data_IF_067916541075
#
_entry.id   IF_067916541075
#
_cell.length_a   1.000
_cell.length_b   1.000
_cell.length_c   1.000
_cell.angle_alpha   90.00
_cell.angle_beta   90.00
_cell.angle_gamma   90.00
#
_symmetry.space_group_name_H-M   'P 1'
#
loop_
_entity.id
_entity.type
_entity.pdbx_description
1 polymer ?
#
# COMPACT_ATOMS: atom_id res chain seq x y z
N UNK A 1 2.04 -5.53 -4.67
CA UNK A 1 2.78 -6.48 -3.78
C UNK A 1 3.51 -6.86 -2.77
N UNK A 2 4.82 -7.18 -2.48
CA UNK A 2 5.67 -7.06 -1.17
C UNK A 2 6.25 -5.33 -1.39
N UNK A 3 6.75 -5.13 -3.06
CA UNK A 3 6.69 -3.41 -3.28
C UNK A 3 5.67 -3.16 -4.49
N UNK A 4 5.56 -1.94 -4.62
CA UNK A 4 4.87 -0.85 -5.71
C UNK A 4 5.40 -0.32 -7.01
N UNK A 5 5.14 -0.78 -7.99
CA UNK A 5 5.34 -0.16 -9.24
C UNK A 5 3.75 0.22 -9.98
N UNK A 6 3.85 0.71 -10.67
CA UNK A 6 3.02 1.36 -11.80
C UNK A 6 4.05 1.51 -13.42
N UNK A 7 3.75 0.74 -14.84
CA UNK A 7 4.51 0.55 -15.87
C UNK A 7 3.14 0.74 -17.02
N UNK A 8 3.46 1.84 -17.85
CA UNK A 8 2.87 2.59 -18.78
C UNK A 8 3.50 1.84 -20.00
N UNK A 9 3.14 0.79 -21.07
CA UNK A 9 3.71 0.73 -22.21
C UNK A 9 2.70 0.88 -23.71
N UNK A 10 3.13 1.74 -24.01
CA UNK A 10 1.99 2.52 -25.49
C UNK A 10 2.71 1.62 -26.76
N UNK A 11 1.42 2.03 -27.61
CA UNK A 11 1.58 0.93 -29.02
C UNK A 11 2.81 1.25 -30.00
N UNK A 12 3.56 2.45 -29.32
CA UNK A 12 5.07 3.32 -30.30
C UNK A 12 5.61 2.46 -29.80
N UNK A 13 5.77 1.51 -28.53
CA UNK A 13 6.57 1.22 -28.15
C UNK A 13 7.53 1.57 -26.77
N UNK A 14 7.21 2.77 -26.52
CA UNK A 14 7.49 3.94 -25.64
C UNK A 14 7.23 3.34 -24.15
N UNK A 15 8.00 3.59 -22.85
CA UNK A 15 7.58 2.95 -21.84
C UNK A 15 7.48 3.85 -20.95
N UNK A 16 6.79 4.62 -19.67
CA UNK A 16 7.08 5.19 -18.69
C UNK A 16 6.24 4.31 -17.25
N UNK A 17 7.34 4.40 -16.64
CA UNK A 17 7.24 4.16 -14.71
C UNK A 17 6.61 5.65 -14.06
N UNK A 18 5.80 4.98 -12.93
CA UNK A 18 5.76 5.93 -11.27
C UNK A 18 6.16 4.55 -10.19
N UNK A 19 6.75 4.96 -9.53
CA UNK A 19 6.81 4.25 -8.37
C UNK A 19 8.40 3.47 -8.86
N UNK A 20 8.59 1.78 -8.20
CA UNK A 20 9.43 0.92 -8.59
C UNK A 20 11.14 1.32 -7.60
N UNK A 21 10.81 2.01 -6.82
CA UNK A 21 12.03 2.85 -6.16
C UNK A 21 12.66 1.90 -5.19
N UNK A 22 11.51 0.97 -4.60
CA UNK A 22 11.85 -0.04 -3.36
C UNK A 22 11.68 0.51 -2.13
N UNK A 23 11.94 0.03 -1.02
CA UNK A 23 11.18 0.92 0.39
C UNK A 23 11.81 1.86 0.84
N UNK A 24 13.51 1.79 0.21
CA UNK A 24 14.13 3.02 0.99
C UNK A 24 13.24 4.63 0.28
N UNK A 25 13.03 4.84 -0.56
CA UNK A 25 12.87 5.60 -1.00
C UNK A 25 11.07 5.83 -1.72
N UNK A 26 10.66 4.68 -1.36
CA UNK A 26 9.32 4.23 -2.01
C UNK A 26 8.13 3.34 -1.47
N UNK A 27 7.70 2.42 -2.98
CA UNK A 27 6.80 1.67 -2.33
C UNK A 27 5.38 1.79 -1.65
N UNK A 28 5.03 3.27 -1.67
CA UNK A 28 3.42 3.74 -1.76
C UNK A 28 2.74 2.63 -2.12
N UNK A 29 1.80 2.08 -1.74
CA UNK A 29 0.59 1.22 -1.65
C UNK A 29 0.95 -0.15 -1.72
N UNK A 30 2.32 -0.46 -1.43
CA UNK A 30 3.07 -1.99 -0.97
C UNK A 30 2.47 -2.46 0.34
N UNK A 31 2.33 -3.58 0.29
CA UNK A 31 2.44 -4.41 1.51
C UNK A 31 3.32 -3.87 2.63
N UNK A 32 5.03 -3.94 1.71
CA UNK A 32 5.85 -3.09 2.87
C UNK A 32 5.38 -1.91 3.42
N UNK A 33 4.78 -1.26 2.42
CA UNK A 33 4.73 0.37 3.18
C UNK A 33 3.41 0.10 4.28
N UNK A 34 2.90 -0.48 3.88
CA UNK A 34 0.91 -0.83 4.80
C UNK A 34 1.70 -1.59 6.14
N UNK A 35 2.89 -2.49 6.54
CA UNK A 35 3.59 -2.97 7.48
C UNK A 35 4.28 -1.85 8.37
N UNK A 36 5.40 -0.83 7.02
CA UNK A 36 5.50 0.43 7.90
C UNK A 36 5.01 1.32 8.67
N UNK A 37 3.80 1.61 7.69
CA UNK A 37 3.18 2.88 8.16
C UNK A 37 2.13 2.25 9.35
N UNK A 38 1.87 0.69 10.03
CA UNK A 38 1.26 0.65 11.20
C UNK A 38 2.45 1.04 12.05
N UNK A 39 3.63 0.47 11.96
CA UNK A 39 4.75 0.78 12.44
C UNK A 39 4.77 1.69 13.39
N UNK A 40 4.86 3.07 12.27
CA UNK A 40 5.08 4.21 12.52
C UNK A 40 3.82 5.12 13.37
N UNK A 41 2.56 4.43 13.27
CA UNK A 41 1.63 5.12 13.71
C UNK A 41 1.20 4.64 14.88
N UNK A 42 1.75 3.52 15.32
CA UNK A 42 2.41 2.90 16.88
C UNK A 42 2.98 3.70 17.71
N UNK A 43 4.24 3.99 16.78
CA UNK A 43 5.59 4.74 17.44
C UNK A 43 5.39 6.19 17.56
N UNK A 44 4.27 6.56 16.63
CA UNK A 44 4.04 7.98 17.19
C UNK A 44 2.98 8.34 17.77
N UNK A 45 2.30 7.26 18.09
CA UNK A 45 1.24 7.43 19.00
C UNK A 45 2.10 7.28 20.88
N UNK A 46 2.64 6.49 20.41
CA UNK A 46 3.27 6.00 22.09
C UNK A 46 4.47 7.39 22.45
N UNK A 47 5.33 7.45 21.91
CA UNK A 47 5.67 8.50 22.13
C UNK A 47 5.13 10.00 22.14
N UNK A 48 3.66 10.21 22.02
CA UNK A 48 2.94 11.03 21.79
C UNK A 48 3.57 11.98 21.10
N UNK A 49 4.33 11.90 19.89
CA UNK A 49 4.92 12.60 18.91
C UNK A 49 3.65 13.06 17.69
N UNK A 50 2.82 12.19 17.51
CA UNK A 50 1.65 12.28 16.83
C UNK A 50 0.82 11.43 17.02
N UNK A 51 -0.43 11.98 17.92
CA UNK A 51 -1.71 11.36 18.53
C UNK A 51 -2.29 10.12 17.59
N UNK A 52 -2.48 9.12 16.91
CA UNK A 52 -3.10 8.58 16.33
C UNK A 52 -4.70 8.73 16.35
N UNK A 53 -5.35 8.85 15.74
CA UNK A 53 -7.45 9.32 15.37
C UNK A 53 -7.93 7.66 16.00
N UNK A 54 -7.12 6.82 15.71
CA UNK A 54 -7.87 5.69 16.04
C UNK A 54 -7.04 4.88 17.02
N UNK A 55 -7.68 3.60 17.91
CA UNK A 55 -6.94 3.35 18.96
C UNK A 55 -5.57 2.37 17.68
N UNK A 56 -4.56 2.54 18.72
CA UNK A 56 -3.32 1.45 18.30
C UNK A 56 -2.95 0.50 18.92
N UNK A 57 -3.65 -0.25 19.95
CA UNK A 57 -3.38 -1.64 20.55
C UNK A 57 -3.73 -3.08 19.90
N UNK A 58 -4.42 -2.98 18.32
CA UNK A 58 -4.73 -3.98 18.12
C UNK A 58 -3.82 -4.03 16.89
N UNK A 59 -2.99 -3.21 16.56
CA UNK A 59 -2.41 -2.83 15.78
C UNK A 59 -0.87 -3.33 16.11
N UNK A 60 -0.33 -2.78 17.80
CA UNK A 60 0.33 -3.30 18.56
C UNK A 60 0.36 -4.73 18.71
N UNK A 61 -1.08 -5.11 18.53
CA UNK A 61 -1.10 -6.53 19.39
C UNK A 61 -0.10 -7.44 18.07
N UNK A 62 -0.68 -7.49 16.96
CA UNK A 62 -0.56 -7.99 15.60
C UNK A 62 1.65 -7.52 15.06
N UNK A 63 1.43 -6.02 15.54
CA UNK A 63 3.27 -6.34 15.33
C UNK A 63 4.11 -7.58 16.61
N UNK A 64 3.74 -7.31 17.70
CA UNK A 64 4.01 -7.91 18.74
C UNK A 64 3.97 -9.40 18.32
N UNK A 65 3.02 -9.88 17.64
CA UNK A 65 2.75 -11.37 17.25
C UNK A 65 3.81 -11.74 16.20
N UNK A 66 3.65 -10.54 15.04
CA UNK A 66 4.17 -10.95 13.66
C UNK A 66 5.34 -10.82 13.97
N UNK A 67 6.55 -10.02 14.91
CA UNK A 67 7.56 -9.56 15.20
C UNK A 67 8.49 -10.99 16.06
N UNK A 68 7.59 -11.94 16.78
CA UNK A 68 7.38 -11.81 17.89
C UNK A 68 8.50 -11.46 18.80
N UNK A 69 7.79 -9.85 19.26
CA UNK A 69 8.29 -9.29 20.08
C UNK A 69 7.72 -8.87 21.53
N UNK A 70 7.65 -8.22 21.79
CA UNK A 70 7.40 -7.67 23.85
C UNK A 70 7.51 -6.07 23.61
N UNK A 71 8.79 -5.28 23.54
CA UNK A 71 8.75 -4.27 23.59
C UNK A 71 9.11 -3.47 22.17
N UNK A 72 9.02 -2.64 22.22
CA UNK A 72 9.07 -1.05 20.81
C UNK A 72 11.01 -1.34 20.75
N UNK A 73 11.62 -1.73 21.48
CA UNK A 73 13.27 -1.56 21.34
C UNK A 73 13.35 -2.64 20.50
N UNK A 74 12.89 -4.20 20.59
CA UNK A 74 12.89 -5.03 20.09
C UNK A 74 12.70 -5.41 18.23
N UNK A 75 12.28 -4.29 17.90
CA UNK A 75 11.31 -3.90 16.33
C UNK A 75 12.64 -3.44 15.56
N UNK A 76 13.69 -3.19 16.51
CA UNK A 76 14.81 -2.53 16.21
C UNK A 76 15.86 -2.87 15.07
N UNK A 77 16.19 -4.71 15.47
CA UNK A 77 16.64 -5.50 15.00
C UNK A 77 15.87 -5.94 13.95
N UNK A 78 14.64 -6.14 13.38
CA UNK A 78 13.89 -6.24 12.31
C UNK A 78 14.05 -4.87 11.25
N UNK A 79 13.88 -4.20 11.82
CA UNK A 79 14.32 -2.70 11.15
C UNK A 79 16.01 -2.72 10.45
N UNK A 80 17.59 -3.49 10.94
CA UNK A 80 18.00 -2.76 10.77
C UNK A 80 19.00 -4.10 11.06
N UNK A 81 19.15 -4.76 11.80
CA UNK A 81 20.48 -6.42 11.75
C UNK A 81 19.79 -7.51 10.94
N UNK A 82 18.40 -7.67 11.06
CA UNK A 82 18.11 -8.79 10.67
C UNK A 82 16.97 -8.44 9.89
N UNK A 83 17.05 -7.39 9.06
CA UNK A 83 15.98 -7.03 8.23
C UNK A 83 16.13 -8.07 6.81
N UNK A 84 14.68 -8.27 6.62
CA UNK A 84 13.74 -9.01 5.81
C UNK A 84 12.64 -8.64 5.14
N UNK A 85 13.06 -8.02 3.86
CA UNK A 85 11.88 -7.36 3.52
C UNK A 85 10.02 -8.07 3.16
N UNK A 86 10.27 -9.46 2.50
CA UNK A 86 9.20 -10.25 2.57
C UNK A 86 9.00 -10.36 3.73
N UNK A 87 9.46 -10.73 4.87
CA UNK A 87 9.34 -10.59 6.32
C UNK A 87 8.50 -10.04 7.19
N UNK A 88 9.23 -8.97 6.97
CA UNK A 88 8.63 -7.50 7.21
C UNK A 88 6.93 -7.15 6.41
N UNK A 89 6.96 -7.29 5.34
CA UNK A 89 6.21 -6.66 4.31
C UNK A 89 4.63 -8.28 4.88
N UNK A 90 4.45 -9.33 5.17
CA UNK A 90 3.87 -10.46 5.99
C UNK A 90 2.87 -9.63 7.10
N UNK A 91 3.41 -8.83 7.64
CA UNK A 91 2.46 -8.26 8.53
C UNK A 91 1.12 -7.64 7.77
N UNK A 92 1.50 -7.22 6.79
CA UNK A 92 0.27 -6.53 5.88
C UNK A 92 -0.83 -7.58 5.51
N UNK A 93 -0.23 -9.20 5.80
CA UNK A 93 -1.71 -10.21 6.05
C UNK A 93 -2.36 -9.54 7.40
N UNK A 94 -1.69 -9.89 8.23
CA UNK A 94 -2.70 -9.72 9.69
C UNK A 94 -3.79 -8.55 9.55
N UNK A 95 -3.19 -7.22 9.22
CA UNK A 95 -3.56 -5.72 9.02
C UNK A 95 -4.97 -5.72 8.18
N UNK A 96 -4.55 -6.82 7.23
CA UNK A 96 -5.87 -7.10 5.95
C UNK A 96 -6.76 -7.75 6.64
N UNK A 97 -6.69 -8.70 7.61
CA UNK A 97 -7.60 -9.21 8.55
C UNK A 97 -8.76 -8.56 9.59
N UNK A 98 -7.89 -8.19 10.72
CA UNK A 98 -8.24 -7.29 11.03
C UNK A 98 -8.80 -6.04 10.43
N UNK A 99 -8.55 -5.67 9.62
CA UNK A 99 -9.49 -4.00 9.02
C UNK A 99 -10.97 -4.96 8.58
N UNK A 100 -11.07 -6.18 7.78
CA UNK A 100 -12.12 -6.90 7.74
C UNK A 100 -13.06 -6.98 8.77
N UNK A 101 -12.12 -7.21 9.96
CA UNK A 101 -13.12 -7.50 11.24
C UNK A 101 -13.58 -6.26 11.91
N UNK A 102 -13.18 -4.88 11.30
CA UNK A 102 -13.81 -4.15 11.70
C UNK A 102 -12.37 -2.77 12.30
N UNK A 103 -11.34 -2.98 12.02
CA UNK A 103 -10.01 -2.35 12.89
C UNK A 103 -10.25 -0.93 12.02
N UNK A 104 -10.05 0.49 12.32
CA UNK A 104 -10.83 1.50 12.28
C UNK A 104 -8.89 2.26 11.81
N UNK A 105 -7.92 1.87 12.35
CA UNK A 105 -6.62 1.84 12.13
C UNK A 105 -6.16 1.13 10.99
N UNK A 106 -6.32 -0.38 10.63
CA UNK A 106 -6.03 -0.58 9.26
C UNK A 106 -7.20 -0.81 8.47
N UNK A 107 -8.23 -0.49 8.28
CA UNK A 107 -8.73 0.48 7.23
C UNK A 107 -8.52 1.79 6.91
N UNK A 108 -8.01 2.53 7.87
CA UNK A 108 -7.47 3.59 7.56
C UNK A 108 -5.72 3.09 6.48
N UNK A 109 -5.06 2.52 7.13
CA UNK A 109 -3.69 1.94 6.17
C UNK A 109 -4.43 1.35 4.97
N UNK A 110 -5.51 0.92 4.71
CA UNK A 110 -6.07 0.29 3.60
C UNK A 110 -6.49 1.46 2.64
N UNK A 111 -7.23 2.63 2.91
CA UNK A 111 -7.64 3.86 2.37
C UNK A 111 -7.05 4.32 1.77
N UNK A 112 -5.43 4.79 2.40
CA UNK A 112 -4.51 5.31 2.44
C UNK A 112 -3.45 4.47 1.39
N UNK A 113 -3.50 3.06 1.25
CA UNK A 113 -3.28 2.45 0.24
C UNK A 113 -4.03 2.60 -1.35
N UNK A 114 -5.06 2.72 -1.35
CA UNK A 114 -6.43 3.06 -2.25
C UNK A 114 -5.18 4.09 -3.16
N UNK A 115 -5.76 5.11 -2.30
CA UNK A 115 -5.08 6.53 -2.64
C UNK A 115 -3.68 6.85 -3.46
N UNK A 116 -2.67 5.99 -2.98
CA UNK A 116 -1.34 6.06 -3.32
C UNK A 116 -1.74 5.04 -4.52
N UNK A 117 -1.80 4.03 -4.99
CA UNK A 117 -2.32 3.43 -6.18
C UNK A 117 -2.54 3.69 -7.46
N UNK A 118 -4.10 4.53 -6.87
CA UNK A 118 -4.80 5.17 -7.98
C UNK A 118 -3.92 6.54 -8.35
N UNK A 119 -2.62 7.21 -7.36
CA UNK A 119 -1.60 8.70 -7.78
C UNK A 119 -0.64 7.78 -8.83
N UNK A 120 -0.47 6.80 -8.41
CA UNK A 120 0.54 6.34 -9.91
C UNK A 120 0.15 5.83 -10.78
N UNK A 121 -0.93 5.52 -11.05
CA UNK A 121 -1.27 5.24 -12.53
C UNK A 121 -2.05 7.01 -12.82
N UNK A 122 -2.26 7.88 -12.29
CA UNK A 122 -2.66 9.44 -12.46
C UNK A 122 -1.44 10.05 -12.69
N UNK A 123 -0.08 9.67 -12.38
CA UNK A 123 1.13 10.53 -12.31
C UNK A 123 1.42 9.81 -14.01
N UNK A 124 1.27 8.21 -14.95
CA UNK A 124 1.32 8.11 -15.95
C UNK A 124 0.02 8.66 -17.32
N UNK A 125 -1.03 8.96 -16.76
CA UNK A 125 -1.88 9.52 -17.87
C UNK A 125 -1.73 10.59 -18.94
N UNK A 126 -0.92 11.63 -18.54
CA UNK A 126 -0.39 12.56 -19.13
C UNK A 126 0.76 12.00 -20.37
N UNK A 127 1.29 10.56 -20.62
CA UNK A 127 1.79 9.85 -21.21
C UNK A 127 1.36 8.43 -22.26
N UNK A 128 -0.09 8.64 -21.94
CA UNK A 128 -0.78 7.77 -22.28
C UNK A 128 -1.07 7.76 -23.81
N UNK A 129 -1.16 6.87 -24.81
CA UNK A 129 -1.35 7.32 -26.32
C UNK A 129 -2.69 7.03 -26.56
N UNK A 130 -3.59 7.87 -27.41
CA UNK A 130 -5.00 7.64 -27.47
C UNK A 130 -5.36 6.17 -28.24
N UNK A 131 -4.71 5.27 -28.64
CA UNK A 131 -4.89 4.36 -29.17
C UNK A 131 -4.96 3.37 -27.65
N UNK A 132 -4.58 3.49 -26.80
CA UNK A 132 -5.00 2.72 -25.58
C UNK A 132 -6.16 3.42 -24.42
N UNK A 133 -7.11 4.29 -25.27
CA UNK A 133 -8.20 4.44 -24.80
C UNK A 133 -9.02 5.04 -26.27
N UNK A 134 -9.07 4.30 -27.00
CA UNK A 134 -9.74 4.58 -28.55
C UNK A 134 -11.45 3.86 -28.40
N UNK A 135 -11.46 2.67 -27.28
CA UNK A 135 -12.47 2.22 -26.80
C UNK A 135 -13.42 3.38 -26.13
N UNK A 136 -12.75 3.88 -25.47
CA UNK A 136 -13.42 5.01 -24.25
C UNK A 136 -12.79 4.84 -22.68
N UNK A 137 -11.63 3.52 -22.28
CA UNK A 137 -11.44 2.97 -21.39
C UNK A 137 -9.97 2.54 -21.09
N UNK A 138 -9.03 2.78 -20.29
CA UNK A 138 -8.02 2.27 -19.69
C UNK A 138 -8.08 1.19 -19.42
N UNK A 139 -7.61 0.34 -19.81
CA UNK A 139 -7.20 -1.24 -18.92
C UNK A 139 -6.29 -0.93 -18.23
N UNK A 140 -6.42 -1.35 -17.14
CA UNK A 140 -5.42 -1.59 -15.91
C UNK A 140 -5.13 -3.07 -15.69
N UNK A 141 -3.94 -3.67 -15.78
CA UNK A 141 -3.33 -4.91 -15.10
C UNK A 141 -3.00 -5.11 -14.07
N UNK A 142 -3.21 -5.57 -13.00
CA UNK A 142 -3.23 -5.67 -11.37
C UNK A 142 -2.55 -6.75 -10.87
N UNK A 143 -1.29 -6.53 -11.01
CA UNK A 143 -0.31 -7.67 -10.35
C UNK A 143 0.14 -7.48 -9.23
N UNK A 144 -0.58 -8.57 -8.42
CA UNK A 144 0.63 -8.66 -6.79
C UNK A 144 -0.76 -9.22 -5.71
N UNK A 145 -0.06 -9.46 -4.55
CA UNK A 145 -1.31 -9.97 -3.43
C UNK A 145 -2.05 -8.89 -2.79
N UNK A 146 -1.49 -7.80 -2.58
CA UNK A 146 -2.34 -6.64 -2.15
C UNK A 146 -3.35 -6.43 -2.71
N UNK A 147 -3.83 -6.89 -4.34
CA UNK A 147 -5.27 -6.84 -4.88
C UNK A 147 -6.35 -7.86 -4.48
N UNK A 148 -5.80 -8.61 -3.26
CA UNK A 148 -6.50 -9.83 -2.61
C UNK A 148 -7.55 -9.08 -1.54
N UNK A 149 -7.16 -8.08 -1.38
CA UNK A 149 -7.46 -7.06 -0.44
C UNK A 149 -8.86 -6.16 -1.34
N UNK A 150 -8.56 -5.66 -2.19
CA UNK A 150 -9.10 -4.83 -3.28
C UNK A 150 -10.48 -4.36 -2.23
N UNK A 151 -11.19 -5.23 -2.11
CA UNK A 151 -12.57 -4.73 -1.06
C UNK A 151 -12.19 -3.50 -0.18
N UNK A 152 -11.14 -3.72 0.39
CA UNK A 152 -10.95 -2.56 1.35
C UNK A 152 -10.17 -1.48 1.13
N UNK A 153 -9.83 -0.94 -0.36
CA UNK A 153 -9.39 0.13 -0.86
C UNK A 153 -10.14 0.52 -1.92
N UNK A 154 -11.20 -0.18 -2.37
CA UNK A 154 -11.68 0.09 -3.97
C UNK A 154 -11.78 1.19 -3.58
N UNK A 155 -12.93 1.80 -2.59
CA UNK A 155 -13.88 2.96 -2.45
C UNK A 155 -12.84 4.15 -2.73
N UNK A 156 -11.37 4.29 -1.55
CA UNK A 156 -10.10 5.26 -2.15
C UNK A 156 -9.37 5.34 -3.23
N UNK A 157 -9.48 3.95 -3.99
CA UNK A 157 -9.11 3.65 -5.60
C UNK A 157 -9.56 4.59 -6.08
N UNK A 158 -10.81 4.33 -6.31
CA UNK A 158 -11.84 5.16 -7.35
C UNK A 158 -12.31 5.80 -6.86
N UNK A 159 -12.20 6.78 -6.09
CA UNK A 159 -12.58 8.23 -5.74
C UNK A 159 -11.81 9.19 -6.27
N UNK A 160 -9.93 8.08 -6.22
CA UNK A 160 -9.04 9.55 -6.20
C UNK A 160 -8.92 9.13 -8.22
N UNK A 161 -9.34 8.56 -8.89
CA UNK A 161 -9.14 7.98 -10.23
C UNK A 161 -10.17 8.99 -10.46
N UNK A 162 -9.82 9.90 -11.83
CA UNK A 162 -10.37 10.77 -12.42
C UNK A 162 -11.35 10.16 -14.01
N UNK A 163 -12.43 9.78 -13.32
CA UNK A 163 -13.72 9.78 -14.97
C UNK A 163 -12.83 8.86 -16.12
N UNK A 164 -12.38 8.04 -15.76
CA UNK A 164 -12.41 7.35 -17.35
C UNK A 164 -12.53 5.71 -16.92
N UNK A 165 -13.77 5.25 -17.11
CA UNK A 165 -14.36 3.79 -17.30
C UNK A 165 -12.84 3.00 -17.45
N UNK A 166 -12.84 2.60 -16.09
CA UNK A 166 -11.38 1.91 -15.60
C UNK A 166 -12.13 -0.03 -15.77
N UNK A 167 -11.29 -0.41 -16.44
CA UNK A 167 -11.06 -2.21 -16.37
C UNK A 167 -9.97 -2.82 -15.14
N UNK A 168 -10.56 -3.14 -14.49
CA UNK A 168 -9.54 -4.38 -13.92
C UNK A 168 -9.59 -5.46 -13.99
N UNK A 169 -8.38 -5.75 -14.56
CA UNK A 169 -7.82 -7.06 -15.35
C UNK A 169 -6.85 -7.66 -13.84
#
# INVERSE_FOLDING_TARGET
GTGSNALLKNPDGSFYGCGGWGNFIGDEGSAWYMAFRAIKLCYDDMDNFRPSIYSTERVWELIQQHFNITTRLEILDHCYAKFDKPFFAGLCAKLAEAAKEGDELCKSIFRETGEYLAKHIIALLPKVQDELVANGDLSIVCVGSVWLSFDLFQESFLKNYPNTNLNLD
#
